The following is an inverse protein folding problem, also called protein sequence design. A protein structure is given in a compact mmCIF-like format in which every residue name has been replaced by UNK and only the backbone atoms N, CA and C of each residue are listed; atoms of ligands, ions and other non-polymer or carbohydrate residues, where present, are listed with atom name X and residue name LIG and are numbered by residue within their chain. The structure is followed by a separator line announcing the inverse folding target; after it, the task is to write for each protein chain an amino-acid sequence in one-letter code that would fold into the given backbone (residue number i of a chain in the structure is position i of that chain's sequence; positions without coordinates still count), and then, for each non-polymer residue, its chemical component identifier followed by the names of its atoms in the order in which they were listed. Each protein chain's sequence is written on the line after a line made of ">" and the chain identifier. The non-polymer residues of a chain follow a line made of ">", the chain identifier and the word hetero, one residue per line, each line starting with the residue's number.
data_IF_341385531511
#
_entry.id   IF_341385531511
#
_cell.length_a   1.000
_cell.length_b   1.000
_cell.length_c   1.000
_cell.angle_alpha   90.00
_cell.angle_beta   90.00
_cell.angle_gamma   90.00
#
_symmetry.space_group_name_H-M   'P 1'
#
loop_
_entity.id
_entity.type
_entity.pdbx_description
1 polymer ?
#
# COMPACT_ATOMS: atom_id res chain seq x y z
N UNK A 1 6.45 -25.42 8.91
CA UNK A 1 6.89 -24.58 7.89
C UNK A 1 8.18 -24.83 7.69
N UNK A 2 8.79 -25.34 8.56
CA UNK A 2 10.27 -25.95 8.58
C UNK A 2 10.82 -26.69 7.39
N UNK A 3 9.64 -27.89 7.48
CA UNK A 3 9.53 -29.26 6.52
C UNK A 3 9.44 -28.78 5.48
N UNK A 4 8.01 -28.13 5.15
CA UNK A 4 7.61 -27.46 4.35
C UNK A 4 9.18 -26.25 2.96
N UNK A 5 9.70 -25.85 3.51
CA UNK A 5 11.16 -25.01 3.34
C UNK A 5 11.81 -26.18 3.05
N UNK A 6 12.71 -26.88 3.59
CA UNK A 6 13.58 -27.67 3.60
C UNK A 6 12.72 -28.54 2.21
N UNK A 7 11.65 -29.13 2.22
CA UNK A 7 11.25 -29.45 0.73
C UNK A 7 11.31 -29.18 -0.12
N UNK A 8 10.63 -27.67 -0.12
CA UNK A 8 10.75 -26.67 -1.27
C UNK A 8 12.56 -26.90 -1.87
N UNK A 9 13.33 -26.18 -0.85
CA UNK A 9 14.66 -26.02 -1.37
C UNK A 9 15.35 -27.50 -1.99
N UNK A 10 14.78 -28.52 -1.96
CA UNK A 10 14.99 -30.12 -2.34
C UNK A 10 14.66 -30.06 -4.11
N UNK A 11 13.18 -29.73 -3.96
CA UNK A 11 12.58 -29.48 -5.30
C UNK A 11 13.05 -28.21 -6.18
N UNK A 12 12.81 -27.21 -5.65
CA UNK A 12 13.08 -25.92 -6.65
C UNK A 12 13.52 -25.08 -5.54
N UNK A 13 14.98 -24.72 -5.03
CA UNK A 13 15.63 -23.63 -4.30
C UNK A 13 15.51 -22.46 -4.45
N UNK A 14 15.45 -21.92 -6.34
CA UNK A 14 15.23 -20.61 -6.27
C UNK A 14 15.08 -20.56 -8.00
N UNK A 15 13.69 -19.76 -8.81
CA UNK A 15 13.65 -19.36 -9.82
C UNK A 15 13.30 -18.08 -9.60
N UNK A 16 13.77 -17.43 -10.57
CA UNK A 16 13.50 -15.79 -11.71
C UNK A 16 12.23 -15.75 -11.71
N UNK A 17 11.06 -15.03 -11.17
CA UNK A 17 9.87 -14.50 -12.04
C UNK A 17 10.08 -13.75 -13.48
N UNK A 18 10.69 -13.52 -14.30
CA UNK A 18 11.28 -12.74 -15.63
C UNK A 18 10.69 -13.32 -16.49
N UNK A 19 10.40 -12.51 -17.77
CA UNK A 19 10.70 -13.00 -18.97
C UNK A 19 9.47 -14.72 -18.81
N UNK A 20 8.64 -14.26 -18.42
CA UNK A 20 6.79 -14.85 -18.30
C UNK A 20 7.12 -16.25 -17.66
N UNK A 21 7.93 -16.66 -16.62
CA UNK A 21 8.22 -17.12 -15.85
C UNK A 21 7.69 -17.22 -14.51
N UNK A 22 7.01 -18.15 -13.85
CA UNK A 22 6.78 -18.15 -12.48
C UNK A 22 6.47 -19.49 -12.19
N UNK A 23 7.36 -19.41 -10.74
CA UNK A 23 7.29 -21.13 -9.74
C UNK A 23 5.88 -21.28 -9.41
N UNK A 24 5.95 -22.62 -9.49
CA UNK A 24 4.26 -23.04 -9.49
C UNK A 24 3.48 -22.62 -7.94
N UNK A 25 4.46 -22.56 -6.93
CA UNK A 25 4.07 -22.72 -5.48
C UNK A 25 3.82 -20.76 -5.59
N UNK A 26 4.12 -19.97 -6.33
CA UNK A 26 4.26 -18.22 -6.44
C UNK A 26 2.45 -18.33 -6.74
N UNK A 27 2.31 -19.01 -8.11
CA UNK A 27 0.94 -19.17 -8.87
C UNK A 27 0.31 -19.68 -7.47
N UNK A 28 0.19 -20.46 -6.52
CA UNK A 28 -1.09 -21.39 -5.94
C UNK A 28 -0.69 -20.43 -4.38
N UNK A 29 0.23 -18.94 -4.16
CA UNK A 29 0.03 -18.20 -3.03
C UNK A 29 -0.62 -17.19 -3.25
N UNK A 30 -0.69 -16.45 -4.88
CA UNK A 30 -1.21 -16.17 -5.58
C UNK A 30 -2.71 -16.15 -5.63
N UNK A 31 -3.17 -17.37 -6.12
CA UNK A 31 -4.67 -17.96 -6.24
C UNK A 31 -4.93 -17.91 -4.55
N UNK A 32 -4.52 -18.26 -3.66
CA UNK A 32 -5.10 -17.80 -2.17
C UNK A 32 -5.08 -17.24 -1.44
N UNK A 33 -4.32 -15.73 -2.14
CA UNK A 33 -4.49 -14.36 -1.63
C UNK A 33 -5.38 -13.48 -2.18
N UNK A 34 -5.59 -14.21 -3.22
CA UNK A 34 -6.88 -13.32 -3.82
C UNK A 34 -7.77 -13.46 -3.18
N UNK A 35 -8.16 -15.20 -3.46
CA UNK A 35 -9.29 -15.84 -2.44
C UNK A 35 -9.72 -15.12 -1.28
N UNK A 36 -8.69 -14.85 -0.20
CA UNK A 36 -9.15 -13.82 0.91
C UNK A 36 -8.68 -12.35 0.99
N UNK A 37 -8.51 -11.83 -0.54
CA UNK A 37 -8.33 -10.14 -0.31
C UNK A 37 -9.70 -9.50 -0.29
N UNK A 38 -9.53 -8.75 0.18
CA UNK A 38 -11.15 -7.80 -0.22
C UNK A 38 -11.40 -8.12 -1.34
N UNK A 39 -12.59 -7.53 -1.73
CA UNK A 39 -13.47 -7.52 -3.50
C UNK A 39 -12.70 -6.58 -4.33
N UNK A 40 -12.44 -6.85 -5.27
CA UNK A 40 -11.50 -5.94 -6.56
C UNK A 40 -10.45 -5.96 -6.75
N UNK A 41 -9.71 -6.81 -5.91
CA UNK A 41 -8.48 -7.13 -5.83
C UNK A 41 -8.00 -8.19 -6.56
N UNK A 42 -7.38 -8.11 -8.56
CA UNK A 42 -7.99 -9.55 -9.05
C UNK A 42 -6.09 -10.04 -9.52
N UNK A 43 -5.12 -9.10 -8.78
CA UNK A 43 -4.20 -10.01 -9.55
C UNK A 43 -2.84 -9.62 -8.09
N UNK A 44 -1.78 -10.59 -7.96
CA UNK A 44 -1.01 -10.23 -7.04
C UNK A 44 0.59 -9.91 -7.89
N UNK A 45 1.42 -9.20 -7.07
CA UNK A 45 2.92 -9.04 -7.41
C UNK A 45 4.25 -8.70 -6.17
N UNK A 46 4.37 -9.92 -6.28
CA UNK A 46 5.24 -10.57 -5.08
C UNK A 46 6.76 -9.79 -4.73
N UNK A 47 7.07 -9.08 -3.72
CA UNK A 47 8.48 -8.35 -3.56
C UNK A 47 9.28 -9.18 -2.54
N UNK A 48 10.14 -8.67 -1.48
CA UNK A 48 10.29 -9.05 -0.52
C UNK A 48 10.51 -8.71 1.01
N UNK A 49 9.52 -7.38 0.68
CA UNK A 49 10.15 -6.67 2.38
C UNK A 49 8.66 -5.87 2.03
N UNK A 50 7.89 -5.06 2.94
CA UNK A 50 7.09 -4.09 3.13
C UNK A 50 7.18 -2.65 3.01
N UNK A 51 8.42 -2.39 2.72
CA UNK A 51 9.42 -1.43 1.64
C UNK A 51 9.22 -1.48 0.71
N UNK A 52 9.47 -2.73 0.15
CA UNK A 52 9.88 -3.06 -1.67
C UNK A 52 8.20 -3.03 -1.92
N UNK A 53 7.00 -3.43 -1.06
CA UNK A 53 5.84 -3.38 -1.80
C UNK A 53 5.19 -1.68 -1.51
N UNK A 54 5.48 -0.76 -1.10
CA UNK A 54 5.18 0.47 -0.84
C UNK A 54 5.97 0.80 -1.95
N UNK A 55 7.19 1.13 -2.09
CA UNK A 55 8.13 1.73 -3.41
C UNK A 55 7.77 1.09 -4.75
N UNK A 56 6.71 -0.42 -4.59
CA UNK A 56 6.24 -0.78 -6.12
C UNK A 56 5.29 -0.11 -6.30
N UNK A 57 4.29 0.11 -4.80
CA UNK A 57 2.82 0.34 -5.42
C UNK A 57 3.04 2.10 -6.32
N UNK A 58 4.00 2.74 -5.35
CA UNK A 58 4.09 3.94 -5.87
C UNK A 58 4.14 3.93 -7.38
N UNK A 59 5.43 2.84 -8.12
CA UNK A 59 5.27 2.84 -8.96
C UNK A 59 4.87 2.22 -9.99
N UNK A 60 4.09 1.80 -9.20
CA UNK A 60 1.95 1.15 -10.25
C UNK A 60 1.60 2.01 -10.52
N UNK A 61 1.49 2.83 -9.30
CA UNK A 61 0.20 4.36 -10.00
C UNK A 61 0.88 5.04 -10.48
N UNK A 62 2.69 5.50 -10.77
CA UNK A 62 2.96 6.31 -11.71
C UNK A 62 2.82 5.49 -13.41
N UNK A 63 3.56 4.15 -13.09
CA UNK A 63 2.94 3.85 -14.78
C UNK A 63 1.38 3.57 -15.43
N UNK A 64 0.70 3.43 -14.31
CA UNK A 64 -1.28 3.20 -14.63
C UNK A 64 -0.98 5.01 -14.90
N UNK A 65 -0.85 6.27 -13.91
CA UNK A 65 -0.97 7.57 -14.32
C UNK A 65 -0.77 7.78 -16.22
N UNK A 66 0.94 7.27 -16.41
CA UNK A 66 1.29 7.77 -17.85
C UNK A 66 0.78 7.00 -19.14
N UNK A 67 0.29 5.16 -18.64
CA UNK A 67 -0.91 4.93 -19.21
C UNK A 67 -1.83 5.08 -19.54
N UNK A 68 -2.74 6.09 -19.14
CA UNK A 68 -3.76 7.37 -19.04
C UNK A 68 -3.27 8.74 -19.76
N UNK A 69 -2.18 8.42 -20.11
CA UNK A 69 -1.39 9.76 -20.60
C UNK A 69 -1.75 11.38 -19.35
N UNK A 70 -1.85 10.64 -17.88
CA UNK A 70 -1.75 12.09 -17.20
C UNK A 70 -0.61 12.29 -16.43
N UNK A 71 1.11 12.35 -16.84
CA UNK A 71 2.08 11.90 -16.10
C UNK A 71 2.41 12.62 -15.22
N UNK A 72 1.56 13.91 -15.01
CA UNK A 72 1.54 14.99 -13.98
C UNK A 72 1.16 14.08 -12.45
N UNK A 73 -0.01 13.40 -12.48
CA UNK A 73 -0.11 12.48 -11.20
C UNK A 73 0.73 11.82 -10.65
N UNK A 74 1.64 12.41 -10.26
CA UNK A 74 2.63 12.10 -9.54
C UNK A 74 2.71 12.09 -7.90
N UNK A 75 2.07 12.77 -7.15
CA UNK A 75 1.72 13.27 -5.86
C UNK A 75 1.48 12.02 -5.24
N UNK A 76 1.77 12.23 -4.32
CA UNK A 76 1.73 10.57 -2.93
C UNK A 76 1.38 11.73 -1.66
N UNK A 77 -0.20 11.33 -1.50
CA UNK A 77 -0.04 11.88 0.13
C UNK A 77 -0.19 10.41 0.97
N UNK A 78 0.22 10.72 2.14
CA UNK A 78 0.73 9.70 3.40
C UNK A 78 0.17 10.31 4.91
N UNK A 79 0.28 10.14 5.61
CA UNK A 79 -0.57 10.71 6.88
C UNK A 79 0.79 11.02 7.81
N UNK A 80 0.51 12.00 8.51
CA UNK A 80 1.60 12.35 9.52
C UNK A 80 1.36 10.49 10.79
N UNK A 81 2.34 10.54 11.22
CA UNK A 81 3.16 9.43 12.16
C UNK A 81 2.38 7.80 11.69
N UNK A 82 2.16 8.37 10.33
CA UNK A 82 2.04 6.54 9.15
C UNK A 82 3.46 6.12 9.12
N UNK A 83 3.63 4.37 8.83
CA UNK A 83 4.43 3.78 9.01
C UNK A 83 4.73 3.09 7.57
N UNK A 84 5.59 3.80 6.68
CA UNK A 84 5.13 2.51 5.46
C UNK A 84 6.35 1.91 4.78
N UNK A 85 7.89 2.02 5.58
CA UNK A 85 8.73 1.11 5.26
C UNK A 85 10.26 2.45 5.53
N UNK A 86 11.15 2.02 5.31
CA UNK A 86 12.44 2.41 5.27
C UNK A 86 13.54 2.77 3.93
N UNK A 87 13.03 1.84 2.70
CA UNK A 87 13.48 2.57 1.48
C UNK A 87 13.56 3.79 1.22
N UNK A 88 14.22 4.73 0.33
CA UNK A 88 13.78 5.87 -0.31
C UNK A 88 12.52 6.71 -0.58
N UNK A 89 11.47 5.58 -0.59
CA UNK A 89 9.98 5.84 -0.97
C UNK A 89 9.15 5.79 -0.13
N UNK A 90 9.20 4.78 0.67
CA UNK A 90 8.80 4.21 1.83
C UNK A 90 9.09 5.14 3.06
N UNK A 91 10.38 5.31 2.50
CA UNK A 91 10.90 6.23 4.15
C UNK A 91 10.06 7.54 4.00
N UNK A 92 9.92 8.31 2.63
CA UNK A 92 9.15 9.24 2.47
C UNK A 92 8.08 9.28 2.65
N UNK A 93 6.77 8.08 2.18
CA UNK A 93 5.99 7.74 2.93
C UNK A 93 5.39 7.76 4.75
N UNK A 94 6.54 7.44 5.40
CA UNK A 94 6.69 7.50 6.78
C UNK A 94 6.54 8.84 7.36
N UNK A 95 5.45 9.34 7.92
CA UNK A 95 5.28 10.59 8.95
C UNK A 95 6.21 10.57 10.12
N UNK A 96 7.03 9.60 10.29
CA UNK A 96 7.83 9.58 11.91
C UNK A 96 8.64 10.33 11.56
N UNK A 97 9.28 11.78 12.36
CA UNK A 97 10.46 12.32 12.05
C UNK A 97 11.75 11.82 11.81
N UNK A 98 12.14 10.48 13.48
CA UNK A 98 13.19 10.36 12.99
C UNK A 98 13.60 9.30 11.75
N UNK A 99 12.59 8.72 11.16
CA UNK A 99 12.67 8.01 9.68
C UNK A 99 13.47 8.75 8.67
N UNK A 100 13.20 10.35 8.89
CA UNK A 100 13.02 11.19 7.76
C UNK A 100 14.31 12.18 8.26
N UNK A 101 14.66 12.79 9.38
CA UNK A 101 15.52 13.52 10.13
C UNK A 101 17.07 12.68 9.05
N UNK A 102 17.86 13.42 9.24
CA UNK A 102 19.20 13.11 8.12
C UNK A 102 19.54 12.27 7.26
N UNK A 103 18.16 11.74 6.66
CA UNK A 103 18.11 10.95 5.28
C UNK A 103 17.70 12.07 4.34
N UNK A 104 17.77 13.20 4.12
CA UNK A 104 17.19 13.80 3.42
C UNK A 104 15.89 14.07 3.17
N UNK A 105 14.88 13.20 3.78
CA UNK A 105 13.25 12.86 3.60
C UNK A 105 12.32 13.80 4.05
N UNK A 106 11.36 13.87 3.52
CA UNK A 106 10.71 13.27 2.49
C UNK A 106 10.95 13.71 1.27
N UNK A 107 10.97 13.03 -0.25
CA UNK A 107 10.88 13.46 -1.09
C UNK A 107 9.96 14.20 -1.67
N UNK A 108 10.20 15.06 -2.26
CA UNK A 108 9.56 16.20 -2.78
C UNK A 108 7.81 16.08 -2.86
N UNK A 109 7.81 14.94 -3.83
CA UNK A 109 6.36 14.00 -4.67
C UNK A 109 5.77 13.77 -3.38
N UNK A 110 5.97 13.48 -2.14
CA UNK A 110 5.38 12.93 -0.96
C UNK A 110 4.78 14.17 -0.01
N UNK A 111 3.63 14.02 0.21
CA UNK A 111 3.03 15.45 1.47
C UNK A 111 2.32 14.57 2.38
N UNK A 112 2.21 15.12 3.26
CA UNK A 112 2.03 14.77 4.52
C UNK A 112 0.28 15.11 5.39
N UNK A 113 -0.77 14.77 5.60
CA UNK A 113 -1.89 15.64 6.23
C UNK A 113 -1.88 14.67 7.47
N UNK A 114 -2.75 15.72 8.01
CA UNK A 114 -2.56 15.09 10.08
C UNK A 114 -3.40 13.97 10.15
N UNK A 115 -2.65 13.12 11.10
CA UNK A 115 -3.08 11.91 11.41
C UNK A 115 -4.20 12.37 12.07
N UNK A 116 -5.29 11.11 12.61
CA UNK A 116 -6.47 10.71 12.86
C UNK A 116 -6.66 10.23 14.48
N UNK A 117 -5.43 10.71 15.09
CA UNK A 117 -5.26 10.63 16.42
C UNK A 117 -5.92 11.50 17.48
N UNK A 118 -7.82 10.91 17.56
CA UNK A 118 -8.66 11.39 17.74
C UNK A 118 -8.09 12.10 19.70
N UNK A 119 -7.67 11.63 20.25
CA UNK A 119 -7.17 11.24 21.68
C UNK A 119 -5.94 12.10 22.14
N UNK A 120 -5.56 12.83 21.11
CA UNK A 120 -4.22 13.23 21.41
C UNK A 120 -4.62 14.42 20.12
N UNK A 121 -4.73 14.86 19.51
CA UNK A 121 -5.04 15.64 18.77
C UNK A 121 -6.39 16.30 18.28
N UNK A 122 -7.14 16.53 19.29
CA UNK A 122 -8.32 17.03 19.50
C UNK A 122 -8.37 18.03 20.09
N UNK A 123 -9.29 19.06 19.54
CA UNK A 123 -9.91 20.29 20.84
C UNK A 123 -10.50 19.80 22.23
N UNK A 124 -10.34 21.23 22.57
CA UNK A 124 -10.78 20.94 24.06
C UNK A 124 -12.02 20.23 24.31
N UNK A 125 -13.50 20.82 23.14
CA UNK A 125 -14.45 20.78 22.81
C UNK A 125 -14.80 20.05 21.49
N UNK A 126 -13.88 19.02 21.00
CA UNK A 126 -14.00 18.80 20.22
C UNK A 126 -14.75 17.13 20.19
N UNK A 127 -15.79 16.93 19.79
CA UNK A 127 -16.33 15.65 19.42
C UNK A 127 -15.65 14.77 18.19
N UNK A 128 -15.56 13.51 18.09
CA UNK A 128 -15.59 12.50 17.30
C UNK A 128 -15.60 12.78 15.94
N UNK A 129 -17.07 13.14 15.86
CA UNK A 129 -16.83 13.94 13.80
C UNK A 129 -16.76 14.75 13.58
N UNK A 130 -16.94 15.63 14.81
CA UNK A 130 -15.93 17.11 14.40
C UNK A 130 -14.48 17.34 13.86
N UNK A 131 -13.80 16.80 15.06
CA UNK A 131 -12.62 16.19 14.50
C UNK A 131 -12.63 15.54 13.37
N UNK A 132 -13.22 14.47 12.41
CA UNK A 132 -13.15 13.76 11.74
C UNK A 132 -13.22 14.74 10.66
N UNK A 133 -14.65 15.89 10.33
CA UNK A 133 -14.97 16.63 9.60
C UNK A 133 -13.72 17.72 9.95
N UNK A 134 -12.84 18.09 10.92
CA UNK A 134 -11.70 19.05 10.54
C UNK A 134 -10.26 17.94 9.46
N UNK A 135 -10.41 16.84 9.78
CA UNK A 135 -9.56 16.24 9.46
C UNK A 135 -9.52 16.34 7.89
N UNK A 136 -10.80 15.95 7.52
CA UNK A 136 -11.22 15.93 5.72
C UNK A 136 -10.93 17.34 5.18
N UNK A 137 -11.39 18.20 6.09
CA UNK A 137 -10.77 19.87 5.46
C UNK A 137 -9.76 19.79 4.97
N UNK A 138 -9.06 19.42 6.18
CA UNK A 138 -7.38 19.32 6.23
C UNK A 138 -6.41 18.88 5.08
N UNK A 139 -7.56 17.23 4.65
CA UNK A 139 -7.35 16.99 3.55
C UNK A 139 -7.26 17.32 2.32
N UNK A 140 -8.44 17.64 2.19
CA UNK A 140 -9.37 18.42 0.92
C UNK A 140 -8.22 19.44 0.63
N UNK A 141 -8.03 20.69 1.54
CA UNK A 141 -7.38 21.89 1.51
C UNK A 141 -5.81 21.39 1.34
N UNK A 142 -4.99 20.65 1.51
CA UNK A 142 -3.58 19.88 0.67
C UNK A 142 -4.19 19.14 -0.15
N UNK A 143 -4.79 18.60 -1.09
CA UNK A 143 -5.17 18.19 -2.50
C UNK A 143 -5.74 19.43 -3.51
N UNK A 144 -6.51 20.53 -2.54
CA UNK A 144 -6.64 21.90 -3.95
C UNK A 144 -5.24 22.28 -3.77
N UNK A 145 -4.65 22.71 -2.55
CA UNK A 145 -3.57 23.26 -2.75
C UNK A 145 -2.13 22.70 -3.33
N UNK A 146 -2.13 21.00 -3.37
CA UNK A 146 -0.92 20.53 -4.33
C UNK A 146 -1.47 20.20 -5.92
N UNK A 147 -3.15 20.69 -5.94
CA UNK A 147 -3.29 20.23 -7.36
C UNK A 147 -4.06 19.01 -7.35
N UNK A 148 -5.14 18.72 -7.48
CA UNK A 148 -5.64 17.46 -7.66
C UNK A 148 -5.43 16.67 -8.61
N UNK A 149 -4.96 17.29 -10.06
CA UNK A 149 -4.64 16.50 -10.74
C UNK A 149 -3.14 16.58 -11.21
N UNK A 150 -2.10 16.67 -9.77
CA UNK A 150 -0.67 16.05 -9.55
C UNK A 150 -0.90 14.76 -8.86
N UNK A 151 -1.99 14.56 -8.00
CA UNK A 151 -2.18 13.36 -7.09
C UNK A 151 -2.19 12.48 -7.32
N UNK A 152 -1.57 11.39 -7.57
CA UNK A 152 -1.77 10.51 -7.92
C UNK A 152 -2.43 9.11 -7.05
N UNK A 153 -2.21 9.23 -5.99
CA UNK A 153 -2.98 8.05 -4.82
C UNK A 153 -2.51 8.95 -3.40
N UNK A 154 -3.05 8.33 -2.18
CA UNK A 154 -3.47 8.52 -0.77
C UNK A 154 -2.56 6.83 -0.27
N UNK A 155 -2.06 6.76 0.48
CA UNK A 155 -1.51 5.83 1.22
C UNK A 155 -1.90 5.87 2.62
N UNK A 156 -2.65 4.58 3.47
CA UNK A 156 -2.85 4.82 4.65
C UNK A 156 -2.71 2.82 5.47
N UNK A 157 -2.57 3.18 6.56
CA UNK A 157 -2.88 1.55 7.58
C UNK A 157 -3.89 1.80 8.13
N UNK A 158 -4.73 0.90 8.03
CA UNK A 158 -6.06 0.87 8.73
C UNK A 158 -6.23 0.96 9.94
N UNK A 159 -5.29 0.72 11.10
CA UNK A 159 -4.67 1.09 12.40
C UNK A 159 -3.56 1.56 12.05
N UNK A 160 -2.92 2.35 12.49
CA UNK A 160 -1.54 3.13 12.41
C UNK A 160 -0.21 2.70 13.73
N UNK A 161 -0.04 1.19 13.22
CA UNK A 161 0.78 0.71 14.34
C UNK A 161 2.16 0.84 14.83
N UNK A 162 3.28 1.29 14.40
CA UNK A 162 4.00 1.67 14.27
C UNK A 162 4.21 3.97 14.94
N UNK A 163 2.84 4.27 14.00
CA UNK A 163 2.79 5.89 14.94
C UNK A 163 2.30 5.46 16.33
N UNK A 164 1.80 4.18 16.98
CA UNK A 164 1.21 4.64 18.12
C UNK A 164 -0.40 3.70 18.71
N UNK A 165 -0.57 2.68 17.83
CA UNK A 165 -1.48 2.07 17.85
C UNK A 165 -2.39 3.14 17.71
N UNK A 166 -2.63 3.86 16.46
CA UNK A 166 -3.63 4.47 16.30
C UNK A 166 -4.87 4.22 15.44
N UNK A 167 -5.97 3.82 15.75
CA UNK A 167 -7.21 3.74 15.79
C UNK A 167 -7.97 4.76 15.28
N UNK A 168 -8.60 5.22 13.76
CA UNK A 168 -9.13 6.49 13.08
C UNK A 168 -10.73 6.23 14.34
N UNK A 169 -11.16 7.71 13.99
CA UNK A 169 -12.49 7.62 14.48
C UNK A 169 -13.60 7.14 13.18
N UNK A 170 -15.01 6.51 13.89
CA UNK A 170 -15.61 5.36 13.03
C UNK A 170 -15.76 5.67 11.82
N UNK A 171 -15.89 6.90 11.79
CA UNK A 171 -16.59 7.40 9.96
C UNK A 171 -15.40 7.95 9.21
N UNK A 172 -14.34 7.95 9.82
CA UNK A 172 -12.93 8.52 8.96
C UNK A 172 -12.90 8.00 7.12
N UNK A 173 -12.40 6.71 7.44
CA UNK A 173 -12.39 6.19 6.54
C UNK A 173 -13.48 6.20 5.77
N UNK A 174 -15.09 6.26 5.89
CA UNK A 174 -15.80 6.57 4.75
C UNK A 174 -15.81 7.99 4.16
N UNK A 175 -15.65 9.03 5.21
CA UNK A 175 -15.45 10.44 4.38
C UNK A 175 -13.92 10.15 3.19
N UNK A 176 -13.02 9.68 4.13
CA UNK A 176 -11.77 9.78 2.75
C UNK A 176 -11.79 9.05 1.90
N UNK A 177 -12.64 7.82 1.64
CA UNK A 177 -12.69 7.32 0.42
C UNK A 177 -13.95 8.08 -0.63
N UNK A 178 -14.63 8.72 -0.07
CA UNK A 178 -15.49 9.99 -0.80
C UNK A 178 -14.63 10.77 -1.58
N UNK A 179 -14.18 11.21 -0.38
CA UNK A 179 -13.09 12.61 -1.06
C UNK A 179 -12.19 12.19 -2.04
N UNK A 180 -11.42 11.26 -1.86
CA UNK A 180 -10.49 10.33 -2.59
C UNK A 180 -11.21 10.33 -3.98
N UNK A 181 -12.59 9.69 -4.49
CA UNK A 181 -13.17 9.33 -5.38
C UNK A 181 -13.42 10.92 -5.81
N UNK A 182 -13.72 11.84 -5.12
CA UNK A 182 -14.15 13.08 -5.76
C UNK A 182 -13.12 14.11 -6.59
N UNK A 183 -12.07 13.21 -6.23
CA UNK A 183 -10.85 14.08 -6.71
C UNK A 183 -10.02 13.08 -7.62
N UNK A 184 -10.45 11.96 -8.14
CA UNK A 184 -9.91 11.00 -8.76
C UNK A 184 -8.48 10.63 -8.23
N UNK A 185 -8.41 10.13 -7.14
CA UNK A 185 -7.29 9.82 -6.34
C UNK A 185 -7.53 8.28 -5.76
N UNK A 186 -6.01 7.39 -6.42
CA UNK A 186 -6.14 5.95 -5.79
C UNK A 186 -5.70 5.67 -4.61
N UNK A 187 -6.65 4.81 -3.89
CA UNK A 187 -6.73 4.32 -2.34
C UNK A 187 -5.48 3.05 -2.31
N UNK A 188 -4.34 2.80 -1.83
CA UNK A 188 -3.13 2.65 -1.30
C UNK A 188 -3.57 2.26 0.04
N UNK A 189 -4.39 1.03 0.67
CA UNK A 189 -3.96 0.30 2.01
C UNK A 189 -2.60 -0.86 2.12
N UNK A 190 -2.18 0.15 3.25
CA UNK A 190 -1.08 -0.81 4.11
C UNK A 190 -1.47 -1.70 4.92
N UNK A 191 -1.74 -2.46 4.52
CA UNK A 191 -1.91 -4.02 5.42
C UNK A 191 -1.00 -4.89 6.24
N UNK A 192 0.13 -4.35 5.93
CA UNK A 192 1.90 -4.37 6.58
C UNK A 192 1.40 -5.40 7.76
N UNK A 193 0.98 -4.30 8.46
CA UNK A 193 0.88 -4.86 10.04
C UNK A 193 -0.78 -5.49 10.45
N UNK A 194 -1.82 -4.51 9.71
CA UNK A 194 -3.11 -5.31 10.19
C UNK A 194 -3.75 -6.29 9.33
N UNK A 195 -2.81 -6.90 8.13
CA UNK A 195 -3.96 -8.04 7.49
C UNK A 195 -3.65 -9.07 8.90
N UNK A 196 -3.58 -10.49 8.01
CA UNK A 196 -3.86 -11.66 8.41
C UNK A 196 -4.59 -11.55 10.07
N UNK A 197 -5.68 -11.07 10.51
CA UNK A 197 -6.42 -11.19 11.47
C UNK A 197 -5.95 -10.75 12.82
N UNK A 198 -4.70 -9.65 12.30
CA UNK A 198 -4.24 -8.34 13.57
C UNK A 198 -5.65 -7.66 14.25
N UNK A 199 -7.09 -7.27 13.56
CA UNK A 199 -8.54 -6.54 13.71
C UNK A 199 -9.20 -7.25 14.20
N UNK A 200 -9.54 -8.83 14.34
CA UNK A 200 -10.40 -9.64 14.41
C UNK A 200 -10.91 -10.11 13.35
N UNK A 201 -10.61 -9.40 11.82
CA UNK A 201 -11.06 -9.83 10.98
C UNK A 201 -9.66 -10.30 9.67
N UNK A 202 -9.48 -10.90 8.73
CA UNK A 202 -8.53 -11.33 7.82
C UNK A 202 -8.17 -9.97 7.37
N UNK A 203 -8.62 -8.96 7.08
CA UNK A 203 -7.86 -7.73 6.64
C UNK A 203 -8.25 -6.51 7.52
N UNK A 204 -7.67 -5.24 7.61
CA UNK A 204 -8.04 -4.09 8.44
C UNK A 204 -9.03 -3.76 7.67
N UNK A 205 -8.99 -3.50 5.97
CA UNK A 205 -10.14 -3.48 5.17
C UNK A 205 -11.61 -3.69 5.61
N UNK A 206 -11.67 -4.99 5.74
CA UNK A 206 -12.75 -5.20 6.07
C UNK A 206 -12.99 -4.53 7.83
N UNK A 207 -12.46 -4.57 8.23
CA UNK A 207 -12.78 -4.08 9.94
C UNK A 207 -13.19 -2.31 9.59
N UNK A 208 -12.90 -1.68 8.59
CA UNK A 208 -13.08 -0.43 8.29
C UNK A 208 -13.95 0.17 6.89
N UNK A 209 -14.30 -1.19 6.97
CA UNK A 209 -15.01 -1.05 5.10
C UNK A 209 -14.46 -0.26 3.89
N UNK A 210 -12.78 -0.47 3.89
CA UNK A 210 -11.84 -0.05 2.80
C UNK A 210 -12.32 -0.46 1.43
N UNK A 211 -12.17 -0.04 0.62
CA UNK A 211 -11.99 -0.61 -1.16
C UNK A 211 -10.82 -0.07 -1.60
N UNK A 212 -9.89 -0.42 -1.82
CA UNK A 212 -8.28 -0.41 -2.04
C UNK A 212 -8.31 -0.53 -3.09
N UNK A 213 -7.66 0.64 -4.33
CA UNK A 213 -7.39 0.38 -6.15
C UNK A 213 -5.92 -0.50 -5.82
N UNK A 214 -4.69 -0.61 -4.73
CA UNK A 214 -3.94 -1.49 -4.22
C UNK A 214 -4.12 -1.52 -2.83
N UNK A 215 -3.33 -2.74 -3.13
CA UNK A 215 -3.67 -3.14 -1.23
C UNK A 215 -1.78 -4.04 -1.29
N UNK A 216 -1.32 -3.76 0.36
CA UNK A 216 0.13 -3.96 0.12
C UNK A 216 0.01 -4.52 1.52
N UNK A 217 0.83 -6.27 1.63
CA UNK A 217 0.75 -7.29 2.96
C UNK A 217 2.41 -7.80 2.74
N UNK A 218 2.59 -7.62 4.25
CA UNK A 218 3.96 -8.62 4.66
C UNK A 218 3.61 -9.25 6.29
N UNK A 219 4.91 -9.12 7.00
CA UNK A 219 5.12 -9.62 8.09
C UNK A 219 4.28 -11.06 8.14
N UNK A 220 2.66 -11.01 8.98
CA UNK A 220 2.12 -12.10 9.17
C UNK A 220 2.05 -13.09 7.71
N UNK A 221 1.98 -12.67 6.58
CA UNK A 221 2.07 -13.61 5.13
C UNK A 221 3.03 -14.39 5.47
N UNK A 222 4.13 -14.47 5.85
CA UNK A 222 5.33 -15.69 5.99
C UNK A 222 4.94 -15.84 7.89
N UNK A 223 4.08 -15.58 8.45
CA UNK A 223 4.77 -15.79 10.31
C UNK A 223 5.70 -15.41 11.05
N UNK A 224 6.27 -14.76 9.74
CA UNK A 224 8.06 -13.92 9.93
C UNK A 224 8.59 -15.04 9.77
N UNK A 225 8.44 -16.33 9.33
CA UNK A 225 9.69 -17.15 8.60
C UNK A 225 10.48 -17.00 7.64
N UNK A 226 10.05 -16.26 6.32
CA UNK A 226 10.50 -15.83 5.01
C UNK A 226 10.42 -14.56 4.88
N UNK A 227 11.72 -13.73 4.32
CA UNK A 227 10.89 -12.24 3.76
C UNK A 227 10.34 -12.62 2.42
N UNK A 228 8.86 -12.06 2.34
CA UNK A 228 8.06 -12.09 1.59
C UNK A 228 6.90 -11.02 1.98
N UNK A 229 6.61 -10.65 0.51
CA UNK A 229 5.12 -8.96 0.96
C UNK A 229 4.78 -9.78 -0.78
N UNK A 230 4.08 -9.17 -0.66
CA UNK A 230 3.00 -8.85 -1.53
C UNK A 230 1.72 -7.57 -2.00
N UNK A 231 1.91 -7.10 -3.16
CA UNK A 231 1.39 -5.65 -3.78
C UNK A 231 -0.26 -6.59 -4.04
N UNK A 232 -1.36 -6.13 -4.56
CA UNK A 232 -2.54 -6.84 -5.15
C UNK A 232 -3.22 -5.65 -5.50
N UNK A 233 -3.56 -5.85 -6.92
CA UNK A 233 -4.25 -4.43 -7.40
C UNK A 233 -5.31 -5.14 -7.88
N UNK A 234 -6.21 -3.85 -8.51
CA UNK A 234 -7.59 -4.05 -9.14
C UNK A 234 -6.98 -4.21 -10.52
N UNK A 235 -8.73 -4.54 -11.30
CA UNK A 235 -8.47 -5.17 -12.90
C UNK A 235 -8.28 -3.93 -13.21
N UNK A 236 -8.91 -2.43 -12.91
CA UNK A 236 -8.80 -1.46 -13.68
C UNK A 236 -7.29 -0.86 -13.86
N UNK A 237 -6.31 -1.38 -12.85
CA UNK A 237 -4.84 -0.94 -12.82
C UNK A 237 -4.11 -1.93 -13.81
N UNK A 238 -4.85 -2.77 -13.64
CA UNK A 238 -3.72 -4.04 -14.38
C UNK A 238 -4.12 -4.04 -15.89
N UNK A 239 -5.03 -3.97 -16.00
CA UNK A 239 -5.43 -3.66 -17.61
C UNK A 239 -5.17 -2.72 -18.53
N UNK A 240 -4.27 -1.24 -17.66
CA UNK A 240 -3.89 -0.36 -18.19
C UNK A 240 -2.34 -0.56 -18.29
N UNK A 241 -2.08 -1.59 -17.06
CA UNK A 241 -0.65 -1.62 -16.67
C UNK A 241 -0.36 -2.52 -18.22
N UNK A 242 -1.49 -3.41 -18.59
CA UNK A 242 -1.17 -4.71 -19.81
C UNK A 242 -0.49 -4.06 -21.14
N UNK A 243 -1.83 -2.94 -21.14
CA UNK A 243 -1.63 -2.05 -22.63
C UNK A 243 -0.17 -1.78 -22.55
N UNK A 244 -0.06 -1.07 -21.61
CA UNK A 244 1.51 0.02 -21.67
C UNK A 244 2.60 -1.03 -21.83
N UNK A 245 2.58 -2.06 -21.22
CA UNK A 245 3.46 -3.15 -21.10
C UNK A 245 3.33 -3.58 -22.27
N UNK A 246 2.70 -4.08 -22.96
CA UNK A 246 2.58 -4.71 -24.52
C UNK A 246 3.03 -3.86 -25.61
N UNK A 247 2.72 -2.30 -25.32
CA UNK A 247 3.35 -1.01 -26.09
C UNK A 247 4.65 -1.31 -26.13
N UNK A 248 5.14 -1.07 -24.68
CA UNK A 248 6.84 -0.95 -24.44
C UNK A 248 7.54 -2.49 -24.45
N UNK A 249 7.35 -3.07 -24.83
CA UNK A 249 7.60 -4.84 -24.89
C UNK A 249 8.06 -5.19 -23.48
N UNK A 250 7.31 -4.80 -22.46
CA UNK A 250 8.07 -5.13 -21.21
C UNK A 250 7.57 -4.22 -20.19
N UNK A 251 6.81 -4.83 -18.79
CA UNK A 251 6.68 -3.89 -17.37
C UNK A 251 7.93 -3.98 -16.52
N UNK A 252 8.65 -2.84 -16.69
CA UNK A 252 10.38 -3.05 -16.30
C UNK A 252 10.64 -2.85 -15.01
N UNK A 253 9.66 -3.91 -14.33
CA UNK A 253 10.10 -3.71 -12.99
C UNK A 253 9.63 -5.33 -12.17
N UNK A 254 10.43 -5.25 -11.09
CA UNK A 254 10.75 -6.55 -10.26
C UNK A 254 11.94 -7.00 -9.83
N UNK A 255 11.91 -7.77 -8.84
CA UNK A 255 13.42 -7.79 -7.94
C UNK A 255 14.09 -9.47 -8.14
N UNK A 256 15.12 -9.44 -8.03
CA UNK A 256 15.73 -10.96 -8.33
C UNK A 256 15.16 -11.93 -7.70
N UNK A 257 14.74 -11.82 -6.12
CA UNK A 257 14.69 -12.54 -5.07
C UNK A 257 13.21 -12.65 -5.01
N UNK A 258 11.94 -12.00 -5.96
CA UNK A 258 10.77 -11.66 -6.01
C UNK A 258 10.25 -13.09 -5.95
N UNK A 259 8.67 -13.58 -5.66
CA UNK A 259 8.27 -14.90 -5.83
C UNK A 259 9.23 -15.91 -5.87
N UNK A 260 10.42 -15.86 -4.38
CA UNK A 260 10.96 -16.78 -4.32
C UNK A 260 10.61 -18.18 -3.77
N UNK A 261 10.50 -19.42 -4.37
CA UNK A 261 9.80 -20.51 -4.14
C UNK A 261 9.45 -21.04 -2.85
N UNK A 262 10.78 -20.98 -1.87
CA UNK A 262 11.31 -20.98 -0.78
C UNK A 262 10.34 -20.27 0.25
N UNK A 263 10.01 -18.78 0.52
CA UNK A 263 9.32 -17.82 0.46
C UNK A 263 8.22 -18.05 0.44
#
# INVERSE_FOLDING_TARGET
>A
LVEAATKQMDKLPFYHSFAGKVPEVAANLSEKLLKIAPEGLDKAFFCNSGSEANDTAVKVVWYYQNALGRPEKRKIISRKRGYHGVTMVAGSLTGLPYAQEGFGLPLDFVKHTSSPHYFADKYEDEDEHSFTDRMLRELDDLIIKEGAETIGAFIAEPVMGAGGVIIPPKDYFEKVQMLLKKHDILFIVDEVICGFGRTGNMWGSETFDLKPDILTCAKALSGAYAPISALLMNECIISEIEKQASDLGIFGHGFTYSANPVS
#
